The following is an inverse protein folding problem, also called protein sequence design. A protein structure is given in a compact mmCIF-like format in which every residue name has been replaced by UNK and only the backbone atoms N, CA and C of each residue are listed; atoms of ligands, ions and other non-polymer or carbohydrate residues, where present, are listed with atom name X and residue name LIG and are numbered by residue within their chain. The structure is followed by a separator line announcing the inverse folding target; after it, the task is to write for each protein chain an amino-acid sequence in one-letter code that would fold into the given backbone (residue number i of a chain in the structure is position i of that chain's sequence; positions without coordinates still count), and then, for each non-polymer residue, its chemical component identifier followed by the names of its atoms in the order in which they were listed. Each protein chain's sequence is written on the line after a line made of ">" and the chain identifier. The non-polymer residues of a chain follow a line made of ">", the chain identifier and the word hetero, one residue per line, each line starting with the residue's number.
data_IF_334529064828
#
_entry.id   IF_334529064828
#
_cell.length_a   1.000
_cell.length_b   1.000
_cell.length_c   1.000
_cell.angle_alpha   90.00
_cell.angle_beta   90.00
_cell.angle_gamma   90.00
#
_symmetry.space_group_name_H-M   'P 1'
#
loop_
_entity.id
_entity.type
_entity.pdbx_description
1 polymer ?
#
# COMPACT_ATOMS: atom_id res chain seq x y z
N UNK A 1 0.69 45.30 73.41
CA UNK A 1 2.21 45.27 73.26
C UNK A 1 2.61 45.50 71.95
N UNK A 2 3.22 46.08 71.11
CA UNK A 2 3.24 47.76 71.26
C UNK A 2 2.86 48.17 69.74
N UNK A 3 2.17 49.51 69.48
CA UNK A 3 2.73 50.32 68.85
C UNK A 3 3.16 51.01 67.73
N UNK A 4 3.16 51.32 66.60
CA UNK A 4 2.50 53.22 66.36
C UNK A 4 2.52 53.12 65.00
N UNK A 5 1.26 53.52 64.84
CA UNK A 5 1.19 55.78 64.42
C UNK A 5 1.79 55.51 62.86
N UNK A 6 0.84 56.01 61.96
CA UNK A 6 0.47 57.15 61.56
C UNK A 6 1.36 58.50 61.24
N UNK A 7 1.36 58.74 59.61
CA UNK A 7 0.16 60.18 59.22
C UNK A 7 0.42 60.70 57.81
N UNK A 8 -1.25 60.87 57.44
CA UNK A 8 -1.21 61.35 56.15
C UNK A 8 -0.30 62.74 55.56
N UNK A 9 -0.24 62.85 54.24
CA UNK A 9 -0.71 64.17 53.74
C UNK A 9 -1.30 64.32 52.57
N UNK A 10 -1.94 64.61 52.23
CA UNK A 10 -2.96 65.17 51.11
C UNK A 10 -1.75 66.22 50.28
N UNK A 11 -1.89 66.14 49.03
CA UNK A 11 -2.17 67.29 48.27
C UNK A 11 -2.43 67.35 46.45
N UNK A 12 -3.20 67.75 46.42
CA UNK A 12 -3.95 67.78 44.99
C UNK A 12 -3.31 69.03 43.80
N UNK A 13 -3.26 67.79 42.92
CA UNK A 13 -2.94 69.01 41.30
C UNK A 13 -3.74 68.43 40.10
N UNK A 14 -4.81 68.87 39.74
CA UNK A 14 -4.62 68.70 38.20
C UNK A 14 -4.23 69.54 37.45
N UNK A 15 -4.34 69.56 35.78
CA UNK A 15 -3.84 68.47 34.93
C UNK A 15 -3.06 68.82 33.86
N UNK A 16 -2.32 68.40 32.76
CA UNK A 16 -1.80 68.94 31.68
C UNK A 16 -1.32 67.08 31.00
N UNK A 17 -2.65 67.10 29.36
CA UNK A 17 -2.88 66.89 28.84
C UNK A 17 -1.32 66.63 28.13
N UNK A 18 -0.51 65.74 27.52
CA UNK A 18 0.27 65.65 26.66
C UNK A 18 0.52 64.58 25.54
N UNK A 19 0.05 64.75 24.66
CA UNK A 19 -0.01 63.66 23.33
C UNK A 19 1.43 63.09 22.89
N UNK A 20 1.84 62.36 23.41
CA UNK A 20 2.68 61.60 22.64
C UNK A 20 2.81 60.78 22.02
N UNK A 21 3.29 60.80 20.80
CA UNK A 21 2.92 59.56 19.82
C UNK A 21 4.40 58.63 20.13
N UNK A 22 3.35 57.35 19.92
CA UNK A 22 3.95 56.20 19.90
C UNK A 22 5.12 55.58 18.82
N UNK A 23 6.08 55.77 18.82
CA UNK A 23 6.81 55.02 17.06
C UNK A 23 6.55 53.61 17.54
N UNK A 24 6.23 53.56 15.97
CA UNK A 24 5.66 52.24 15.66
C UNK A 24 6.90 51.24 15.27
N UNK A 25 6.99 50.14 16.27
CA UNK A 25 7.94 49.40 16.35
C UNK A 25 7.81 48.71 14.80
N UNK A 26 8.45 48.18 14.07
CA UNK A 26 8.89 47.56 12.84
C UNK A 26 9.26 46.41 13.26
N UNK A 27 8.06 45.55 13.66
CA UNK A 27 8.36 44.46 13.96
C UNK A 27 8.59 43.48 12.25
N UNK A 28 9.65 43.22 12.25
CA UNK A 28 9.75 42.33 11.18
C UNK A 28 9.68 41.02 11.58
N UNK A 29 8.33 40.73 10.52
CA UNK A 29 7.71 39.70 10.11
C UNK A 29 9.00 38.58 9.79
N UNK A 30 9.22 37.68 10.91
CA UNK A 30 9.69 36.31 10.07
C UNK A 30 8.82 35.59 9.35
N UNK A 31 9.02 35.77 8.39
CA UNK A 31 8.12 34.58 7.76
C UNK A 31 9.07 33.42 7.51
N UNK A 32 9.12 32.98 8.83
CA UNK A 32 9.51 30.92 8.88
C UNK A 32 7.98 30.71 8.37
N UNK A 33 8.05 30.46 6.74
CA UNK A 33 7.64 29.36 6.03
C UNK A 33 7.97 28.41 6.57
N UNK A 34 6.89 27.63 7.49
CA UNK A 34 6.72 26.59 7.82
C UNK A 34 5.71 25.78 6.47
N UNK A 35 6.31 25.34 5.66
CA UNK A 35 6.45 24.07 4.65
C UNK A 35 5.93 23.35 5.89
N UNK A 36 4.79 23.14 6.11
CA UNK A 36 3.64 21.96 6.39
C UNK A 36 3.75 21.01 4.64
N UNK A 37 4.44 19.96 4.25
CA UNK A 37 4.56 18.67 3.79
C UNK A 37 2.88 18.22 4.04
N UNK A 38 1.59 19.06 2.68
CA UNK A 38 1.13 19.18 3.40
C UNK A 38 0.97 17.28 2.82
N UNK A 39 -0.25 16.78 3.24
CA UNK A 39 -0.19 14.87 2.28
C UNK A 39 -1.13 15.29 1.41
N UNK A 40 -1.06 14.83 0.38
CA UNK A 40 -2.38 14.65 -0.87
C UNK A 40 -3.73 14.52 -0.24
N UNK A 41 -3.62 13.49 0.78
CA UNK A 41 -5.45 13.46 1.47
C UNK A 41 -5.45 13.00 2.83
N UNK A 42 -6.02 13.87 3.59
CA UNK A 42 -6.32 13.40 5.00
C UNK A 42 -7.02 12.25 5.01
N UNK A 43 -6.74 11.11 5.78
CA UNK A 43 -7.22 9.78 5.74
C UNK A 43 -8.94 9.61 5.46
N UNK A 44 -9.66 10.34 6.42
CA UNK A 44 -11.17 10.88 5.47
C UNK A 44 -11.70 10.45 4.21
N UNK A 45 -10.50 11.12 3.39
CA UNK A 45 -10.41 10.97 2.34
C UNK A 45 -10.01 10.02 1.45
N UNK A 46 -9.57 8.88 1.43
CA UNK A 46 -8.71 8.04 1.24
C UNK A 46 -10.11 6.65 0.61
N UNK A 47 -9.61 6.52 -0.61
CA UNK A 47 -11.23 5.48 -1.20
C UNK A 47 -10.88 4.38 -0.27
N UNK A 48 -11.73 4.02 -0.58
CA UNK A 48 -12.56 2.41 0.64
C UNK A 48 -11.99 1.01 -0.92
N UNK A 49 -10.95 0.37 -0.57
CA UNK A 49 -10.28 -0.24 -1.14
C UNK A 49 -10.63 -1.83 -1.39
N UNK A 50 -12.58 -1.49 -1.50
CA UNK A 50 -12.91 -2.84 -1.25
C UNK A 50 -12.50 -4.48 -3.00
N UNK A 51 -12.34 -5.71 -2.26
CA UNK A 51 -12.33 -6.66 -3.60
C UNK A 51 -13.49 -6.41 -4.53
N UNK A 52 -13.25 -6.13 -5.57
CA UNK A 52 -14.19 -6.09 -7.19
C UNK A 52 -14.31 -4.81 -7.53
N UNK A 53 -13.75 -3.74 -6.41
CA UNK A 53 -13.93 -2.11 -7.00
C UNK A 53 -12.52 -1.94 -8.13
N UNK A 54 -12.61 -1.20 -8.83
CA UNK A 54 -11.85 -0.30 -10.02
C UNK A 54 -10.18 -0.16 -8.92
N UNK A 55 -9.16 -0.35 -8.65
CA UNK A 55 -8.21 0.12 -8.09
C UNK A 55 -7.53 1.44 -8.73
N UNK A 56 -7.51 2.39 -7.92
CA UNK A 56 -7.35 4.13 -7.88
C UNK A 56 -5.59 4.29 -9.07
N UNK A 57 -6.45 5.19 -10.18
CA UNK A 57 -4.93 5.43 -10.84
C UNK A 57 -4.07 6.24 -10.05
N UNK A 58 -2.92 6.18 -10.50
CA UNK A 58 -1.60 7.33 -10.14
C UNK A 58 -0.68 7.17 -11.27
N UNK A 59 0.04 8.39 -11.14
CA UNK A 59 0.99 8.65 -11.99
C UNK A 59 2.31 8.47 -10.71
N UNK A 60 3.38 8.05 -11.31
CA UNK A 60 4.46 7.96 -9.88
C UNK A 60 6.22 7.61 -10.77
N UNK A 61 6.66 8.06 -10.22
CA UNK A 61 8.01 7.89 -10.75
C UNK A 61 9.08 6.67 -10.09
N UNK A 62 8.94 5.65 -11.17
CA UNK A 62 9.63 4.68 -10.99
C UNK A 62 11.33 4.10 -11.19
N UNK A 63 12.08 3.49 -11.00
CA UNK A 63 13.41 2.58 -11.42
C UNK A 63 13.04 2.82 -12.70
N UNK A 64 11.90 2.34 -13.57
CA UNK A 64 11.94 2.33 -14.61
C UNK A 64 11.59 3.40 -15.76
N UNK A 65 11.40 4.64 -14.95
CA UNK A 65 10.84 5.91 -14.95
C UNK A 65 9.44 6.42 -14.78
N UNK A 66 8.84 7.25 -15.34
CA UNK A 66 7.65 7.88 -15.30
C UNK A 66 6.57 7.10 -15.58
N UNK A 67 5.36 7.16 -14.72
CA UNK A 67 4.42 5.68 -15.06
C UNK A 67 3.12 6.14 -14.77
N UNK A 68 2.10 5.68 -15.94
CA UNK A 68 0.96 5.20 -15.47
C UNK A 68 0.54 4.33 -15.34
N UNK A 69 0.06 4.38 -13.73
CA UNK A 69 -0.34 2.37 -13.60
C UNK A 69 -1.60 2.05 -14.45
N UNK A 70 -2.52 2.94 -14.62
CA UNK A 70 -3.31 2.08 -15.15
C UNK A 70 -3.01 1.34 -17.08
N UNK A 71 -2.35 2.09 -17.20
CA UNK A 71 -1.28 1.76 -18.96
C UNK A 71 -0.17 0.99 -18.51
N UNK A 72 0.47 0.95 -16.72
CA UNK A 72 1.33 -0.03 -17.12
C UNK A 72 0.55 -1.45 -17.19
N UNK A 73 -0.35 -2.16 -16.39
CA UNK A 73 -1.38 -2.91 -15.54
C UNK A 73 -2.34 -3.22 -17.18
N UNK A 74 -2.55 -2.60 -18.03
CA UNK A 74 -3.39 -2.57 -19.25
C UNK A 74 -2.86 -3.87 -19.68
N UNK A 75 -4.78 -4.40 -19.94
CA UNK A 75 -4.42 -6.04 -20.19
C UNK A 75 -3.89 -7.35 -19.59
N UNK A 76 -3.50 -6.32 -18.69
CA UNK A 76 -2.36 -7.44 -17.72
C UNK A 76 -2.99 -8.44 -16.29
N UNK A 77 -3.23 -9.12 -15.64
CA UNK A 77 -3.16 -9.18 -14.27
C UNK A 77 -1.80 -8.52 -13.72
N UNK A 78 -2.08 -7.76 -12.34
CA UNK A 78 -0.92 -7.12 -11.22
C UNK A 78 -1.14 -7.04 -9.90
N UNK A 79 0.36 -7.27 -9.75
CA UNK A 79 0.54 -7.41 -8.25
C UNK A 79 1.29 -5.86 -7.58
N UNK A 80 0.67 -5.45 -7.00
CA UNK A 80 1.13 -4.06 -6.68
C UNK A 80 1.20 -4.20 -5.22
N UNK A 81 2.88 -4.02 -4.53
CA UNK A 81 3.10 -4.46 -3.36
C UNK A 81 3.70 -3.33 -2.68
N UNK A 82 3.86 -3.37 -1.25
CA UNK A 82 4.62 -2.16 -0.74
C UNK A 82 5.92 -3.23 0.11
N UNK A 83 6.90 -2.43 1.09
CA UNK A 83 7.86 -2.54 1.43
C UNK A 83 8.10 -1.16 2.11
N UNK A 84 8.50 -1.38 4.04
CA UNK A 84 8.25 -0.50 4.83
C UNK A 84 9.73 0.50 4.40
N UNK A 85 10.86 -0.20 3.83
CA UNK A 85 12.01 0.68 3.86
C UNK A 85 13.03 0.02 2.93
N UNK A 86 13.82 0.31 2.18
CA UNK A 86 14.94 0.23 1.45
C UNK A 86 16.20 -0.12 2.53
N UNK A 87 17.19 -0.56 1.67
CA UNK A 87 18.26 -1.44 3.37
C UNK A 87 17.51 -1.96 4.83
N UNK A 88 16.75 -2.30 4.41
CA UNK A 88 16.46 -3.19 5.67
C UNK A 88 15.90 -4.63 5.58
N UNK A 89 16.18 -5.78 6.59
CA UNK A 89 16.85 -7.11 6.38
C UNK A 89 15.45 -8.14 5.48
N UNK A 90 14.32 -7.85 6.11
CA UNK A 90 12.97 -8.41 5.88
C UNK A 90 12.54 -8.33 4.46
N UNK A 91 12.55 -6.90 4.04
CA UNK A 91 12.83 -5.85 2.75
C UNK A 91 13.36 -6.69 1.63
N UNK A 92 15.01 -6.92 2.00
CA UNK A 92 15.72 -7.58 1.07
C UNK A 92 15.26 -9.02 0.98
N UNK A 93 15.18 -9.74 1.58
CA UNK A 93 14.91 -10.98 1.27
C UNK A 93 13.54 -11.42 0.34
N UNK A 94 12.56 -10.34 0.98
CA UNK A 94 11.60 -10.31 0.28
C UNK A 94 11.27 -9.89 -1.69
N UNK A 95 12.18 -9.13 -1.68
CA UNK A 95 12.14 -8.54 -2.90
C UNK A 95 12.97 -9.28 -3.85
N UNK A 96 14.38 -9.84 -3.17
CA UNK A 96 15.00 -11.17 -4.06
C UNK A 96 14.28 -12.23 -4.10
N UNK A 97 13.47 -12.89 -3.37
CA UNK A 97 12.69 -13.75 -3.41
C UNK A 97 11.19 -13.31 -4.27
N UNK A 98 10.66 -12.21 -4.48
CA UNK A 98 10.00 -12.32 -5.82
C UNK A 98 10.51 -11.78 -6.91
N UNK A 99 11.75 -11.50 -7.07
CA UNK A 99 12.83 -11.56 -8.51
C UNK A 99 13.09 -12.36 -8.89
N UNK A 100 13.61 -13.72 -8.15
CA UNK A 100 14.07 -15.00 -8.41
C UNK A 100 12.13 -15.85 -8.77
N UNK A 101 11.36 -15.13 -8.37
CA UNK A 101 10.20 -16.09 -9.07
C UNK A 101 9.37 -15.54 -10.35
N UNK A 102 9.97 -14.26 -10.74
CA UNK A 102 9.58 -13.19 -11.75
C UNK A 102 9.40 -13.89 -13.12
N UNK A 103 10.29 -14.95 -13.49
CA UNK A 103 9.53 -16.24 -14.65
C UNK A 103 8.25 -16.74 -14.18
N UNK A 104 8.02 -17.15 -13.15
CA UNK A 104 6.53 -17.77 -12.83
C UNK A 104 5.38 -16.76 -13.39
N UNK A 105 5.63 -15.83 -12.31
CA UNK A 105 4.68 -14.64 -12.52
C UNK A 105 4.38 -14.21 -14.14
N UNK A 106 5.68 -14.24 -14.67
CA UNK A 106 5.15 -13.54 -16.56
C UNK A 106 4.76 -14.39 -17.12
N UNK A 107 5.29 -16.15 -16.85
CA UNK A 107 4.14 -17.05 -17.37
C UNK A 107 2.51 -17.07 -17.21
N UNK A 108 2.08 -16.57 -16.46
CA UNK A 108 1.18 -16.06 -15.74
C UNK A 108 0.25 -14.80 -16.48
N UNK A 109 1.08 -14.11 -16.93
CA UNK A 109 0.82 -12.74 -17.57
C UNK A 109 0.50 -11.81 -16.54
N UNK A 110 1.50 -11.85 -15.52
CA UNK A 110 1.47 -10.99 -14.30
C UNK A 110 2.68 -9.85 -14.45
N UNK A 111 2.01 -8.65 -14.24
CA UNK A 111 2.89 -7.82 -14.18
C UNK A 111 3.14 -7.30 -12.86
N UNK A 112 4.44 -7.29 -12.19
CA UNK A 112 4.90 -6.63 -10.52
C UNK A 112 5.29 -5.21 -10.98
N UNK A 113 4.84 -4.50 -9.33
CA UNK A 113 5.04 -3.27 -8.92
C UNK A 113 5.56 -2.66 -7.83
N UNK A 114 6.79 -2.92 -7.27
CA UNK A 114 7.27 -2.57 -5.90
C UNK A 114 7.10 -1.02 -5.71
N UNK A 115 6.62 -0.53 -4.25
CA UNK A 115 6.47 0.70 -3.51
C UNK A 115 7.20 0.79 -2.10
N UNK A 116 8.07 2.10 -1.95
CA UNK A 116 8.06 2.54 -0.35
C UNK A 116 8.47 3.92 -0.17
N UNK A 117 8.39 4.75 0.46
CA UNK A 117 8.24 5.80 0.57
C UNK A 117 10.07 6.53 0.72
N UNK A 118 11.14 5.38 -0.12
CA UNK A 118 12.53 5.84 -0.67
C UNK A 118 12.44 6.84 -2.01
N UNK A 119 13.19 7.74 -2.07
CA UNK A 119 13.65 8.10 -3.62
C UNK A 119 14.40 7.40 -4.68
N UNK A 120 14.66 7.36 -5.54
CA UNK A 120 14.68 6.96 -7.00
C UNK A 120 16.68 6.75 -6.54
N UNK A 121 17.46 7.13 -5.62
CA UNK A 121 18.90 6.91 -5.48
C UNK A 121 18.46 6.01 -4.73
N UNK A 122 17.63 5.75 -3.52
CA UNK A 122 17.87 4.84 -2.80
C UNK A 122 17.36 3.40 -3.55
N UNK A 123 16.50 3.21 -4.72
CA UNK A 123 16.28 2.03 -4.91
C UNK A 123 17.17 1.83 -5.62
N UNK A 124 17.59 2.37 -6.38
CA UNK A 124 19.10 2.43 -7.63
C UNK A 124 20.40 1.56 -6.69
N UNK A 125 21.01 2.05 -5.56
CA UNK A 125 21.68 1.61 -4.62
C UNK A 125 21.51 0.23 -4.52
N UNK A 126 20.34 0.03 -3.44
CA UNK A 126 19.86 -1.10 -2.66
C UNK A 126 18.96 -2.44 -3.63
N UNK A 127 18.77 -2.15 -5.12
CA UNK A 127 18.56 -3.32 -6.32
C UNK A 127 19.97 -3.97 -6.42
N UNK A 128 21.19 -3.25 -6.41
CA UNK A 128 22.41 -3.64 -6.57
C UNK A 128 22.74 -4.67 -5.06
N UNK A 129 22.53 -4.18 -3.98
CA UNK A 129 22.48 -5.29 -2.64
C UNK A 129 21.38 -6.49 -2.94
N UNK A 130 20.12 -6.39 -3.04
CA UNK A 130 19.64 -7.52 -3.14
C UNK A 130 19.97 -8.49 -4.43
N UNK A 131 19.96 -7.93 -5.71
CA UNK A 131 20.66 -8.54 -6.70
C UNK A 131 21.87 -9.47 -6.37
N UNK A 132 22.86 -8.78 -5.79
CA UNK A 132 24.11 -9.71 -4.85
C UNK A 132 23.94 -10.69 -3.96
N UNK A 133 23.54 -10.08 -2.85
CA UNK A 133 22.78 -11.10 -1.61
C UNK A 133 21.46 -12.43 -2.50
N UNK A 134 20.89 -11.61 -3.43
CA UNK A 134 20.04 -12.84 -3.71
C UNK A 134 19.81 -13.90 -5.02
N UNK A 135 21.89 -13.27 -5.53
CA UNK A 135 21.81 -13.87 -6.65
C UNK A 135 20.71 -14.06 -7.94
N UNK A 136 20.60 -12.71 -7.84
CA UNK A 136 19.23 -12.44 -8.66
C UNK A 136 19.20 -11.66 -9.99
N UNK A 137 18.48 -11.19 -10.53
CA UNK A 137 17.86 -9.75 -11.25
C UNK A 137 16.91 -9.25 -10.63
N UNK A 138 16.61 -7.80 -10.33
CA UNK A 138 15.10 -7.36 -10.31
C UNK A 138 14.78 -7.01 -11.44
N UNK A 139 13.63 -6.48 -11.89
CA UNK A 139 13.39 -6.77 -13.22
C UNK A 139 12.12 -5.99 -13.09
N UNK A 140 11.22 -5.78 -11.90
CA UNK A 140 9.99 -5.23 -11.75
C UNK A 140 10.28 -3.77 -11.59
N UNK A 141 9.36 -2.70 -11.77
CA UNK A 141 9.83 -1.07 -11.21
C UNK A 141 9.88 -1.36 -9.97
N UNK A 142 10.55 -0.34 -9.23
CA UNK A 142 9.75 0.13 -7.81
C UNK A 142 9.29 1.41 -7.89
N UNK A 143 8.14 1.93 -6.66
CA UNK A 143 7.76 3.18 -6.65
C UNK A 143 8.56 3.88 -5.85
N UNK A 144 9.40 4.90 -5.93
CA UNK A 144 9.32 6.09 -5.39
C UNK A 144 8.47 6.99 -5.04
N UNK A 145 7.87 6.35 -3.85
CA UNK A 145 6.63 7.68 -2.85
C UNK A 145 7.05 8.20 -1.86
N UNK A 146 8.01 9.09 -1.95
CA UNK A 146 8.50 10.12 -1.13
C UNK A 146 7.48 11.11 -0.38
N UNK A 147 6.51 11.60 -0.81
CA UNK A 147 5.18 11.97 -0.62
C UNK A 147 4.14 10.91 0.19
N UNK A 148 4.08 9.92 -0.15
CA UNK A 148 3.46 9.00 -0.04
C UNK A 148 1.94 9.21 -0.43
N UNK A 149 1.66 9.57 -1.47
CA UNK A 149 0.51 9.97 -2.47
C UNK A 149 0.08 8.59 -2.47
N UNK A 150 0.78 7.66 -3.12
CA UNK A 150 0.33 6.29 -3.52
C UNK A 150 0.08 5.48 -2.30
N UNK A 151 0.70 5.46 -1.25
CA UNK A 151 0.73 4.60 0.12
C UNK A 151 -0.53 4.86 0.74
N UNK A 152 -1.07 6.37 0.87
CA UNK A 152 -2.24 7.01 1.59
C UNK A 152 -3.30 6.53 0.80
N UNK A 153 -3.17 6.45 -0.87
CA UNK A 153 -3.78 6.14 -1.89
C UNK A 153 -4.74 4.76 -1.64
N UNK A 154 -4.04 3.82 -1.40
CA UNK A 154 -3.59 2.38 -1.51
C UNK A 154 -4.04 1.55 0.25
N UNK A 155 -4.05 2.61 0.99
CA UNK A 155 -4.11 2.48 2.65
C UNK A 155 -2.74 1.64 3.25
N UNK A 156 -2.11 1.73 2.78
CA UNK A 156 -0.70 0.84 2.73
C UNK A 156 -0.15 1.92 4.12
N UNK A 157 0.21 2.41 4.84
CA UNK A 157 0.45 2.95 6.64
C UNK A 157 -0.48 2.57 7.24
N UNK A 158 0.48 2.62 8.79
CA UNK A 158 0.32 1.91 9.55
C UNK A 158 -0.33 2.49 10.31
N UNK A 159 -1.58 2.02 11.20
CA UNK A 159 -2.33 3.11 12.17
C UNK A 159 -1.53 4.04 13.24
N UNK A 160 -0.21 3.42 13.36
CA UNK A 160 0.51 4.19 14.35
C UNK A 160 1.19 5.07 13.79
N UNK A 161 1.80 4.93 12.63
CA UNK A 161 2.19 6.00 11.79
C UNK A 161 1.18 7.17 11.29
N UNK A 162 0.12 6.81 10.88
CA UNK A 162 -0.81 7.83 11.09
C UNK A 162 -0.83 9.28 11.97
N UNK A 163 0.10 8.49 13.47
CA UNK A 163 -0.19 9.71 14.65
C UNK A 163 1.76 10.54 14.84
N UNK A 164 2.27 10.00 14.35
CA UNK A 164 3.76 9.85 14.41
C UNK A 164 4.59 10.14 13.15
N UNK A 165 3.62 10.48 12.21
CA UNK A 165 4.66 10.78 10.60
C UNK A 165 5.64 12.41 10.97
N UNK A 166 5.30 13.57 11.43
CA UNK A 166 5.43 14.49 12.32
C UNK A 166 7.11 14.48 13.22
N UNK A 167 7.20 13.21 13.82
CA UNK A 167 8.11 13.06 14.77
C UNK A 167 9.39 12.38 13.92
N UNK A 168 8.70 10.96 13.67
CA UNK A 168 10.09 10.31 12.98
C UNK A 168 10.40 10.65 11.24
N UNK A 169 9.56 11.74 10.82
CA UNK A 169 9.98 12.23 9.54
C UNK A 169 9.56 11.19 8.42
N UNK A 170 9.62 9.90 8.65
CA UNK A 170 9.14 8.85 7.51
C UNK A 170 7.93 7.85 8.18
N UNK A 171 6.50 7.92 7.51
CA UNK A 171 5.80 7.11 7.37
C UNK A 171 6.55 5.97 6.84
N UNK A 172 6.34 4.71 7.48
CA UNK A 172 6.49 3.10 6.95
C UNK A 172 5.68 2.87 5.93
N UNK A 173 5.66 2.36 4.94
CA UNK A 173 4.34 1.48 4.60
C UNK A 173 4.61 0.07 5.18
N UNK A 174 3.60 -0.48 5.56
CA UNK A 174 3.04 -1.61 5.64
C UNK A 174 3.56 -2.85 4.29
N UNK A 175 3.54 -3.60 4.68
CA UNK A 175 3.74 -4.99 3.63
C UNK A 175 2.20 -5.41 2.91
N UNK A 176 2.17 -4.69 2.44
CA UNK A 176 0.44 -4.56 1.92
C UNK A 176 0.63 -5.47 -0.09
N UNK A 177 0.11 -6.34 -0.53
CA UNK A 177 -0.12 -7.37 -1.43
C UNK A 177 -1.74 -6.72 -2.06
N UNK A 178 -1.61 -6.02 -3.52
CA UNK A 178 -3.04 -5.88 -3.90
C UNK A 178 -2.65 -6.71 -4.80
N UNK A 179 -3.62 -7.82 -5.06
CA UNK A 179 -3.95 -8.22 -6.75
C UNK A 179 -4.66 -8.09 -7.41
N UNK A 180 -4.44 -7.73 -8.87
CA UNK A 180 -5.24 -6.77 -9.51
C UNK A 180 -5.56 -7.41 -10.86
N UNK A 181 -7.15 -7.59 -11.90
CA UNK A 181 -7.35 -8.35 -12.88
C UNK A 181 -6.56 -7.41 -13.70
N UNK A 182 -7.32 -8.06 -15.32
CA UNK A 182 -7.38 -7.16 -17.14
C UNK A 182 -8.44 -6.40 -16.69
N UNK A 183 -9.13 -6.32 -15.88
CA UNK A 183 -10.43 -4.95 -15.52
C UNK A 183 -10.10 -3.89 -14.89
N UNK A 184 -8.93 -4.48 -14.21
CA UNK A 184 -8.24 -3.35 -13.11
C UNK A 184 -9.12 -3.39 -11.84
N UNK A 185 -9.75 -4.37 -11.84
CA UNK A 185 -10.37 -4.88 -10.29
C UNK A 185 -9.52 -5.38 -9.36
N UNK A 186 -10.03 -4.83 -8.28
CA UNK A 186 -8.93 -5.22 -6.76
C UNK A 186 -9.36 -6.84 -6.62
N UNK A 187 -9.04 -7.63 -6.51
CA UNK A 187 -9.19 -9.10 -7.01
C UNK A 187 -9.01 -10.01 -5.37
N UNK A 188 -7.78 -8.97 -4.49
CA UNK A 188 -7.19 -10.18 -3.63
C UNK A 188 -6.27 -9.02 -2.57
N UNK A 189 -6.50 -8.92 -1.29
CA UNK A 189 -5.48 -7.62 -0.91
C UNK A 189 -5.04 -8.71 0.38
N UNK A 190 -3.84 -8.09 0.67
CA UNK A 190 -2.61 -9.04 1.69
C UNK A 190 -2.44 -7.84 2.34
N UNK A 191 -2.61 -7.68 3.62
CA UNK A 191 -1.34 -7.14 4.67
C UNK A 191 -1.17 -7.22 5.78
N UNK A 192 0.67 -7.34 5.94
CA UNK A 192 1.17 -8.18 6.46
C UNK A 192 1.81 -6.58 7.66
N UNK A 193 2.13 -6.83 8.77
CA UNK A 193 3.19 -5.80 9.43
C UNK A 193 4.33 -6.26 8.91
N UNK A 194 4.89 -4.70 9.10
CA UNK A 194 6.40 -5.02 8.75
C UNK A 194 7.21 -6.01 9.53
N UNK A 195 6.90 -6.66 10.79
CA UNK A 195 7.65 -7.50 11.74
C UNK A 195 7.66 -9.15 10.72
N UNK A 196 6.43 -9.42 9.81
CA UNK A 196 6.33 -10.35 9.11
C UNK A 196 6.99 -10.39 7.77
N UNK A 197 7.39 -11.38 7.19
CA UNK A 197 7.86 -11.32 6.05
C UNK A 197 6.37 -12.22 5.31
N UNK A 198 6.64 -12.02 4.20
CA UNK A 198 5.38 -12.71 3.23
C UNK A 198 6.17 -13.89 2.65
N UNK A 199 4.63 -14.89 2.36
CA UNK A 199 4.74 -15.95 1.74
C UNK A 199 4.70 -16.05 -0.05
N UNK A 200 6.03 -15.98 -0.56
CA UNK A 200 5.98 -15.32 -2.11
C UNK A 200 5.21 -16.57 -2.73
N UNK A 201 5.53 -17.82 -2.09
CA UNK A 201 4.71 -19.03 -3.17
C UNK A 201 3.11 -19.01 -2.82
N UNK A 202 2.95 -18.30 -1.47
CA UNK A 202 1.26 -18.14 -1.64
C UNK A 202 0.60 -16.57 -2.24
N UNK A 203 1.55 -16.21 -2.69
CA UNK A 203 0.93 -15.04 -3.66
C UNK A 203 0.82 -15.39 -4.91
N UNK A 204 1.97 -16.28 -5.64
CA UNK A 204 1.51 -17.29 -7.07
C UNK A 204 0.33 -18.13 -6.75
N UNK A 205 0.13 -19.07 -5.44
CA UNK A 205 -0.92 -19.58 -5.28
C UNK A 205 -2.27 -18.68 -5.75
N UNK A 206 -2.33 -18.03 -4.94
CA UNK A 206 -3.41 -17.02 -5.08
C UNK A 206 -3.85 -16.82 -6.84
N UNK A 207 -2.39 -16.04 -7.47
CA UNK A 207 -3.00 -16.09 -9.01
C UNK A 207 -3.36 -17.01 -9.84
N UNK A 208 -2.95 -18.34 -9.30
CA UNK A 208 -3.04 -19.42 -9.59
C UNK A 208 -4.78 -20.09 -9.64
N UNK A 209 -4.89 -19.76 -8.47
CA UNK A 209 -6.63 -19.68 -8.22
C UNK A 209 -7.49 -19.04 -8.97
N UNK A 210 -7.69 -17.74 -8.55
CA UNK A 210 -7.43 -16.40 -9.88
C UNK A 210 -8.10 -16.74 -11.05
N UNK A 211 -7.17 -17.18 -11.51
CA UNK A 211 -7.14 -17.33 -13.17
C UNK A 211 -7.54 -18.66 -13.24
N UNK A 212 -7.25 -19.65 -12.47
CA UNK A 212 -8.27 -20.91 -12.64
C UNK A 212 -10.17 -21.01 -12.39
N UNK A 213 -10.09 -20.08 -11.26
CA UNK A 213 -11.73 -19.68 -10.91
C UNK A 213 -12.40 -18.82 -12.39
N UNK A 214 -11.76 -17.81 -13.01
CA UNK A 214 -12.35 -16.97 -14.29
C UNK A 214 -12.40 -17.91 -15.29
N UNK A 215 -10.98 -18.67 -15.20
CA UNK A 215 -11.21 -19.84 -17.20
C UNK A 215 -12.19 -20.83 -16.94
N UNK A 216 -12.33 -21.19 -15.42
CA UNK A 216 -13.13 -22.73 -15.84
C UNK A 216 -14.51 -22.82 -14.97
N UNK A 217 -15.09 -21.54 -14.61
CA UNK A 217 -16.23 -21.20 -13.31
C UNK A 217 -16.16 -22.00 -12.40
N UNK A 218 -14.85 -22.41 -11.79
CA UNK A 218 -14.94 -22.96 -10.32
C UNK A 218 -14.54 -22.60 -9.51
N UNK A 219 -14.46 -23.10 -8.28
CA UNK A 219 -13.54 -22.53 -6.67
C UNK A 219 -12.59 -23.40 -6.45
N UNK A 220 -11.63 -23.20 -5.81
CA UNK A 220 -10.69 -23.71 -5.31
C UNK A 220 -11.18 -24.15 -3.73
N UNK A 221 -10.44 -24.98 -3.31
CA UNK A 221 -11.04 -25.44 -1.99
C UNK A 221 -9.55 -24.88 -0.73
N UNK A 222 -10.01 -24.99 0.57
CA UNK A 222 -8.99 -24.59 1.04
C UNK A 222 -7.53 -25.57 1.38
N UNK A 223 -6.23 -25.04 1.36
CA UNK A 223 -5.29 -25.10 1.12
C UNK A 223 -4.66 -25.58 -0.63
N UNK A 224 -5.47 -25.61 -1.71
CA UNK A 224 -5.55 -25.94 -3.13
C UNK A 224 -4.33 -25.42 -3.59
N UNK A 225 -3.47 -26.47 -4.23
CA UNK A 225 -2.80 -26.27 -4.92
C UNK A 225 -2.65 -26.87 -6.47
N UNK A 226 -2.65 -26.20 -7.32
CA UNK A 226 -2.23 -26.57 -8.97
C UNK A 226 -1.91 -28.04 -9.19
N UNK A 227 -3.42 -28.43 -10.26
CA UNK A 227 -3.20 -30.08 -10.00
C UNK A 227 -4.01 -30.12 -8.97
N UNK A 228 -4.58 -29.80 -7.76
CA UNK A 228 -5.56 -30.67 -6.72
C UNK A 228 -7.20 -30.49 -7.44
N UNK A 229 -8.46 -31.24 -7.08
CA UNK A 229 -9.58 -31.32 -6.95
C UNK A 229 -10.16 -29.82 -6.94
N UNK A 230 -10.67 -29.44 -8.07
CA UNK A 230 -11.52 -27.58 -7.61
C UNK A 230 -13.18 -28.08 -7.40
N UNK A 231 -13.93 -27.03 -6.87
CA UNK A 231 -15.24 -26.87 -6.22
C UNK A 231 -15.85 -26.81 -7.46
N UNK A 232 -17.11 -27.42 -8.04
CA UNK A 232 -18.35 -27.18 -8.46
C UNK A 232 -19.22 -25.79 -7.90
N UNK A 233 -19.44 -24.76 -8.26
CA UNK A 233 -19.94 -23.65 -7.94
C UNK A 233 -21.19 -24.41 -7.65
N UNK A 234 -22.02 -23.48 -5.56
CA UNK A 234 -23.30 -24.22 -5.92
C UNK A 234 -24.48 -23.35 -6.80
N UNK A 235 -23.73 -22.33 -7.43
CA UNK A 235 -24.81 -21.56 -8.33
C UNK A 235 -24.90 -22.33 -9.67
N UNK A 236 -23.82 -23.61 -10.22
CA UNK A 236 -24.04 -24.44 -11.16
C UNK A 236 -24.62 -25.88 -10.83
N UNK A 237 -26.02 -26.20 -11.83
CA UNK A 237 -26.56 -27.18 -11.95
C UNK A 237 -25.99 -28.65 -11.74
N UNK A 238 -25.99 -29.74 -11.31
CA UNK A 238 -24.84 -30.99 -11.28
C UNK A 238 -24.89 -31.25 -12.43
N UNK A 239 -26.48 -31.40 -13.53
CA UNK A 239 -26.73 -31.51 -14.82
C UNK A 239 -25.72 -31.06 -15.43
N UNK A 240 -25.71 -29.30 -15.21
CA UNK A 240 -24.79 -28.48 -16.23
C UNK A 240 -23.17 -29.03 -16.22
N UNK A 241 -22.86 -28.87 -14.86
CA UNK A 241 -21.71 -29.30 -14.29
C UNK A 241 -21.23 -30.33 -15.55
N UNK A 242 -21.74 -31.88 -15.03
CA UNK A 242 -21.99 -32.68 -15.52
C UNK A 242 -21.57 -32.95 -17.27
N UNK A 243 -22.31 -31.63 -18.11
CA UNK A 243 -22.13 -31.68 -19.70
C UNK A 243 -20.75 -31.08 -19.72
N UNK A 244 -20.30 -30.23 -18.79
CA UNK A 244 -19.43 -29.34 -18.87
C UNK A 244 -17.63 -29.98 -18.48
N UNK A 245 -18.09 -31.03 -17.49
CA UNK A 245 -16.37 -31.24 -16.72
C UNK A 245 -16.42 -33.01 -17.27
N UNK A 246 -15.65 -33.56 -17.13
CA UNK A 246 -15.43 -35.21 -17.29
C UNK A 246 -15.74 -35.82 -16.23
N UNK A 247 -15.34 -35.46 -15.03
CA UNK A 247 -15.65 -36.31 -13.59
C UNK A 247 -15.94 -35.38 -12.47
N UNK A 248 -17.00 -35.26 -12.07
CA UNK A 248 -18.16 -34.84 -11.62
C UNK A 248 -18.38 -35.45 -10.31
N UNK A 249 -17.47 -35.15 -9.30
CA UNK A 249 -17.81 -36.41 -8.14
C UNK A 249 -18.36 -34.96 -7.27
N UNK A 250 -20.00 -36.44 -6.60
CA UNK A 250 -20.73 -35.54 -6.01
C UNK A 250 -20.93 -35.96 -4.30
N UNK A 251 -20.02 -35.06 -3.44
CA UNK A 251 -19.94 -35.83 -1.74
C UNK A 251 -21.51 -35.40 -1.38
N UNK A 252 -22.05 -33.95 -1.59
CA UNK A 252 -23.01 -32.91 -1.18
C UNK A 252 -23.50 -32.64 -2.36
N UNK A 253 -25.00 -32.44 -2.16
CA UNK A 253 -25.96 -31.35 -3.69
C UNK A 253 -24.87 -30.13 -3.87
N UNK A 254 -24.42 -29.43 -2.39
CA UNK A 254 -23.55 -28.47 -2.46
C UNK A 254 -22.21 -28.91 -2.43
N UNK A 255 -21.46 -29.46 -2.33
CA UNK A 255 -20.21 -29.90 -2.51
C UNK A 255 -19.63 -31.30 -3.27
N UNK A 256 -19.64 -30.74 -4.38
CA UNK A 256 -18.80 -31.33 -5.71
C UNK A 256 -17.68 -30.92 -6.04
N UNK A 257 -16.57 -31.93 -6.20
CA UNK A 257 -15.32 -31.49 -6.88
C UNK A 257 -15.04 -32.27 -7.99
N UNK A 258 -14.08 -31.89 -9.14
CA UNK A 258 -14.02 -32.51 -10.20
C UNK A 258 -12.38 -31.98 -10.13
N UNK A 259 -11.77 -32.58 -11.52
CA UNK A 259 -10.16 -32.07 -11.34
C UNK A 259 -10.31 -31.01 -12.35
N UNK A 260 -11.38 -30.17 -12.80
CA UNK A 260 -11.40 -29.29 -13.44
C UNK A 260 -11.32 -29.46 -15.29
N UNK A 261 -11.13 -30.61 -15.98
CA UNK A 261 -10.72 -30.79 -17.07
C UNK A 261 -12.28 -30.82 -17.42
N UNK A 262 -12.28 -30.22 -18.82
CA UNK A 262 -13.40 -30.22 -19.80
C UNK A 262 -13.76 -31.23 -20.62
N UNK A 263 -14.71 -31.31 -20.66
CA UNK A 263 -15.11 -32.49 -22.36
C UNK A 263 -14.55 -31.85 -23.69
#
# INVERSE_FOLDING_TARGET
>A
MASSSSRSFLRSFTPVLRSQLVPASKQRGSLSAHFRRGYAAPAREQPRLRLGVTAPNFQAKTTHGDMDFHKYIDGSWAILFSHPADFTPVCTTELGAFAQMRNEFEKRGVKMIGLSANDLSSHDAWIKDINDISNTSLQFPIIADADREVAFLYDMVDQQDLSNIDQKGIAFTIRAVFIIDPQKKIRLVMLYPASVGRNSAEVLRVIDSLQTGDKKGVTTPIDWQPGDDVIVPPSVTTEDAKKKFSDVREVRPYLRFTSGNTK
#
